data_IF_604000232111
#
_entry.id   IF_604000232111
#
_cell.length_a   1.000
_cell.length_b   1.000
_cell.length_c   1.000
_cell.angle_alpha   90.00
_cell.angle_beta   90.00
_cell.angle_gamma   90.00
#
_symmetry.space_group_name_H-M   'P 1'
#
loop_
_entity.id
_entity.type
_entity.pdbx_description
1 polymer ?
#
# COMPACT_ATOMS: atom_id res chain seq x y z
N UNK A 1 3.15 -9.99 -26.33
CA UNK A 1 2.87 -9.20 -27.37
C UNK A 1 3.16 -7.70 -26.88
N UNK A 2 4.39 -7.14 -27.85
CA UNK A 2 4.28 -5.68 -28.12
C UNK A 2 3.13 -5.22 -28.76
N UNK A 3 2.41 -4.14 -28.56
CA UNK A 3 1.42 -3.11 -29.36
C UNK A 3 2.73 -2.06 -29.39
N UNK A 4 2.13 -1.87 -30.81
CA UNK A 4 2.86 -0.55 -31.00
C UNK A 4 2.60 0.82 -30.54
N UNK A 5 2.63 2.29 -30.75
CA UNK A 5 2.30 3.17 -30.24
C UNK A 5 1.06 3.76 -30.90
N UNK A 6 0.80 3.38 -31.92
CA UNK A 6 0.03 4.10 -32.82
C UNK A 6 -1.25 2.71 -32.38
N UNK A 7 -1.40 1.56 -32.25
CA UNK A 7 -2.56 0.56 -31.86
C UNK A 7 -2.56 0.81 -30.38
N UNK A 8 -1.73 1.52 -29.65
CA UNK A 8 -2.71 2.11 -28.18
C UNK A 8 -3.11 3.33 -28.42
N UNK A 9 -2.39 4.24 -29.41
CA UNK A 9 -3.13 5.64 -29.55
C UNK A 9 -5.22 5.19 -29.92
N UNK A 10 -5.19 4.15 -30.81
CA UNK A 10 -6.62 4.28 -31.50
C UNK A 10 -7.35 3.37 -30.63
N UNK A 11 -6.76 2.66 -29.40
CA UNK A 11 -7.21 2.23 -28.28
C UNK A 11 -8.14 3.59 -27.66
N UNK A 12 -6.79 4.44 -27.38
CA UNK A 12 -7.30 5.39 -26.19
C UNK A 12 -8.27 6.17 -26.95
N UNK A 13 -8.41 6.58 -28.00
CA UNK A 13 -8.97 7.29 -28.67
C UNK A 13 -10.38 7.11 -29.52
N UNK A 14 -10.42 5.94 -28.89
CA UNK A 14 -11.77 5.32 -28.83
C UNK A 14 -13.26 5.50 -28.31
N UNK A 15 -14.21 6.18 -28.99
CA UNK A 15 -15.92 6.69 -28.58
C UNK A 15 -17.03 5.76 -28.24
N UNK A 16 -17.81 6.36 -27.49
CA UNK A 16 -19.12 5.47 -27.77
C UNK A 16 -18.91 4.47 -28.16
N UNK A 17 -19.99 3.60 -29.36
CA UNK A 17 -20.03 2.10 -29.54
C UNK A 17 -18.42 1.80 -29.71
N UNK A 18 -17.19 2.00 -30.00
CA UNK A 18 -15.93 1.31 -29.96
C UNK A 18 -15.57 0.94 -28.56
N UNK A 19 -16.00 1.69 -27.55
CA UNK A 19 -15.75 1.58 -26.32
C UNK A 19 -16.53 -0.04 -25.61
N UNK A 20 -17.54 -0.22 -26.18
CA UNK A 20 -18.29 -1.23 -25.87
C UNK A 20 -17.63 -2.40 -26.31
N UNK A 21 -17.33 -2.58 -27.48
CA UNK A 21 -16.93 -3.38 -28.06
C UNK A 21 -15.56 -4.15 -27.55
N UNK A 22 -14.57 -3.24 -26.97
CA UNK A 22 -13.44 -3.32 -26.47
C UNK A 22 -13.58 -3.81 -25.20
N UNK A 23 -14.79 -3.33 -24.73
CA UNK A 23 -15.16 -4.13 -23.34
C UNK A 23 -15.13 -5.17 -23.72
N UNK A 24 -16.45 -5.80 -24.30
CA UNK A 24 -16.83 -7.29 -24.36
C UNK A 24 -15.12 -7.98 -24.90
N UNK A 25 -14.63 -7.67 -25.85
CA UNK A 25 -13.21 -8.05 -25.92
C UNK A 25 -12.22 -8.28 -25.14
N UNK A 26 -12.42 -7.44 -24.02
CA UNK A 26 -11.43 -7.27 -22.58
C UNK A 26 -12.01 -8.23 -21.61
N UNK A 27 -13.49 -8.29 -21.91
CA UNK A 27 -14.10 -9.28 -21.02
C UNK A 27 -14.01 -10.72 -20.76
N UNK A 28 -13.13 -11.18 -19.54
CA UNK A 28 -12.89 -12.49 -19.95
C UNK A 28 -14.19 -13.40 -19.09
N UNK A 29 -15.10 -14.15 -19.78
CA UNK A 29 -16.23 -14.66 -18.38
C UNK A 29 -15.62 -15.66 -17.86
N UNK A 30 -16.04 -15.25 -16.07
CA UNK A 30 -15.64 -16.60 -15.30
C UNK A 30 -15.86 -16.03 -13.76
N UNK A 31 -14.82 -16.57 -13.01
CA UNK A 31 -15.05 -16.04 -11.35
C UNK A 31 -13.95 -15.11 -11.11
N UNK A 32 -15.08 -14.28 -10.73
CA UNK A 32 -13.96 -12.91 -9.56
C UNK A 32 -13.84 -13.50 -8.97
N UNK A 33 -12.37 -13.47 -8.89
CA UNK A 33 -11.20 -13.49 -7.60
C UNK A 33 -11.07 -12.57 -6.82
N UNK A 34 -10.74 -12.22 -5.04
CA UNK A 34 -10.40 -11.14 -4.76
C UNK A 34 -9.31 -11.72 -3.36
N UNK A 35 -8.38 -10.73 -3.01
CA UNK A 35 -7.49 -11.28 -1.90
C UNK A 35 -7.72 -10.07 -1.05
N UNK A 36 -8.01 -10.92 0.39
CA UNK A 36 -8.61 -10.31 1.31
C UNK A 36 -7.74 -9.30 2.21
N UNK A 37 -6.89 -8.98 2.48
CA UNK A 37 -6.41 -7.67 2.81
C UNK A 37 -6.75 -7.05 3.98
N UNK A 38 -5.62 -6.54 4.83
CA UNK A 38 -5.51 -5.33 5.95
C UNK A 38 -4.73 -4.28 4.85
N UNK A 39 -5.04 -2.76 5.14
CA UNK A 39 -3.81 -1.82 4.61
C UNK A 39 -3.58 -1.10 6.06
N UNK A 40 -2.23 -1.07 6.45
CA UNK A 40 -1.55 -0.84 7.44
C UNK A 40 -0.82 0.72 7.60
N UNK A 41 -0.90 1.88 7.44
CA UNK A 41 -0.42 2.83 7.41
C UNK A 41 0.71 2.98 8.69
N UNK A 42 2.14 2.79 8.47
CA UNK A 42 2.97 2.51 9.46
C UNK A 42 3.47 4.04 10.01
N UNK A 43 3.39 4.74 9.09
CA UNK A 43 3.04 6.43 9.35
C UNK A 43 2.76 7.25 7.86
N UNK A 44 1.61 8.38 8.32
CA UNK A 44 1.94 9.30 6.82
C UNK A 44 3.15 10.62 6.66
N UNK A 45 4.29 10.16 7.48
CA UNK A 45 5.39 11.20 6.99
C UNK A 45 5.44 10.75 5.61
N UNK A 46 5.66 11.28 4.72
CA UNK A 46 7.07 11.15 3.36
C UNK A 46 7.60 12.68 2.64
N UNK A 47 9.26 12.76 2.45
CA UNK A 47 9.99 13.50 1.63
C UNK A 47 9.10 13.94 0.82
N UNK A 48 8.19 13.40 -0.14
CA UNK A 48 7.33 13.75 -1.16
C UNK A 48 6.32 14.79 -1.31
N UNK A 49 6.13 15.57 -2.04
CA UNK A 49 5.34 16.72 -1.89
C UNK A 49 4.32 15.93 -3.23
N UNK A 50 3.75 15.30 -3.70
CA UNK A 50 3.11 14.98 -4.76
C UNK A 50 1.03 16.22 -4.72
N UNK A 51 0.92 16.59 -5.88
CA UNK A 51 0.27 17.20 -5.42
C UNK A 51 -1.17 16.47 -6.08
N UNK A 52 -1.63 15.10 -5.89
CA UNK A 52 -2.28 13.90 -5.61
C UNK A 52 -2.46 13.58 -4.71
N UNK A 53 -1.65 13.64 -3.34
CA UNK A 53 -1.41 12.79 -2.24
C UNK A 53 -2.32 13.28 -1.04
N UNK A 54 -3.16 13.04 -0.79
CA UNK A 54 -4.27 13.45 0.27
C UNK A 54 -3.84 12.22 1.74
N UNK A 55 -2.60 11.65 1.28
CA UNK A 55 -2.15 10.65 2.64
C UNK A 55 -1.00 10.99 3.26
N UNK A 56 -0.20 12.32 2.39
CA UNK A 56 0.37 12.83 3.40
C UNK A 56 0.52 13.18 4.77
N UNK A 57 1.12 13.05 5.38
CA UNK A 57 0.63 14.57 6.54
C UNK A 57 2.10 15.52 7.12
N UNK A 58 2.21 15.95 7.06
CA UNK A 58 3.55 17.35 7.72
C UNK A 58 3.89 16.90 9.14
N UNK A 59 2.91 17.05 9.90
CA UNK A 59 2.88 16.43 11.34
C UNK A 59 1.89 15.29 11.66
N UNK A 60 2.56 13.51 11.35
CA UNK A 60 1.86 12.60 11.65
C UNK A 60 1.61 12.79 13.12
N UNK A 61 0.77 12.10 13.45
CA UNK A 61 0.31 11.66 15.04
C UNK A 61 -0.28 10.30 14.69
N UNK A 62 -0.14 9.22 15.83
CA UNK A 62 1.29 9.17 15.84
C UNK A 62 2.13 9.25 14.91
N UNK A 63 4.06 9.67 14.78
CA UNK A 63 4.43 9.63 13.92
C UNK A 63 4.83 8.51 13.42
N UNK A 64 4.83 7.58 14.01
CA UNK A 64 4.84 6.25 13.73
C UNK A 64 4.25 4.81 14.46
N UNK A 65 3.07 4.14 13.36
CA UNK A 65 2.80 3.36 14.79
C UNK A 65 3.74 2.31 15.79
N UNK A 66 3.46 1.69 16.90
CA UNK A 66 3.89 0.46 17.81
C UNK A 66 4.29 -0.30 17.20
N UNK A 67 4.83 -1.59 17.38
CA UNK A 67 4.39 -3.10 17.17
C UNK A 67 3.10 -3.91 17.35
N UNK A 68 3.03 -3.51 18.67
CA UNK A 68 1.75 -3.51 19.20
C UNK A 68 0.43 -3.01 18.49
N UNK A 69 0.67 -2.21 18.40
CA UNK A 69 -0.94 -1.57 17.62
C UNK A 69 -0.64 -2.09 16.28
N UNK A 70 0.13 -2.39 15.29
CA UNK A 70 0.01 -3.01 14.11
C UNK A 70 -0.19 -4.44 14.77
N UNK A 71 0.12 -5.25 15.64
CA UNK A 71 -0.34 -6.49 15.96
C UNK A 71 -1.55 -6.54 15.98
N UNK A 72 -2.43 -5.79 16.77
CA UNK A 72 -3.47 -5.43 16.80
C UNK A 72 -4.63 -5.40 15.66
N UNK A 73 -3.94 -4.46 15.18
CA UNK A 73 -4.94 -5.00 13.50
C UNK A 73 -4.68 -6.24 13.30
N UNK A 74 -3.20 -6.39 12.72
CA UNK A 74 -3.34 -7.67 12.46
C UNK A 74 -4.55 -9.15 12.71
N UNK A 75 -4.34 -9.46 14.34
CA UNK A 75 -5.25 -10.30 14.74
C UNK A 75 -5.95 -9.89 14.28
N UNK A 76 -6.86 -8.69 14.57
CA UNK A 76 -8.41 -8.39 13.81
C UNK A 76 -8.64 -8.58 12.81
N UNK A 77 -8.25 -8.21 11.41
CA UNK A 77 -8.16 -8.97 10.49
C UNK A 77 -7.57 -10.51 9.72
N UNK A 78 -6.67 -10.83 10.73
CA UNK A 78 -6.93 -12.41 10.96
C UNK A 78 -8.50 -13.36 11.26
N UNK A 79 -8.92 -12.83 12.24
CA UNK A 79 -10.26 -13.02 12.99
C UNK A 79 -11.69 -12.53 11.81
N UNK A 80 -10.92 -11.88 10.59
CA UNK A 80 -11.85 -11.38 9.67
C UNK A 80 -11.61 -12.26 8.35
N UNK A 81 -10.77 -13.17 8.20
CA UNK A 81 -10.07 -14.02 7.49
C UNK A 81 -9.26 -13.47 6.37
N UNK A 82 -9.02 -11.88 6.82
CA UNK A 82 -7.90 -11.85 5.56
C UNK A 82 -6.42 -12.61 5.56
N UNK A 83 -5.77 -12.42 4.38
CA UNK A 83 -4.43 -13.62 3.92
C UNK A 83 -3.66 -12.32 3.70
N UNK A 84 -3.48 -10.99 4.00
CA UNK A 84 -2.16 -10.77 2.93
C UNK A 84 -2.58 -8.90 3.92
N UNK A 85 -1.16 -8.56 4.80
CA UNK A 85 -0.94 -7.45 5.16
C UNK A 85 -0.08 -6.53 4.52
N UNK A 86 -0.84 -5.25 4.17
CA UNK A 86 -0.12 -4.10 3.33
C UNK A 86 0.53 -3.15 4.09
N UNK A 87 1.79 -3.19 4.57
CA UNK A 87 2.24 -2.49 5.41
C UNK A 87 2.39 -1.05 4.11
N UNK A 88 2.23 -0.01 4.53
CA UNK A 88 2.05 1.57 3.94
C UNK A 88 3.37 2.26 4.85
N UNK A 89 4.29 3.40 3.84
CA UNK A 89 4.53 4.93 4.33
C UNK A 89 4.83 5.49 3.36
N UNK A 90 5.44 6.34 3.56
CA UNK A 90 6.02 7.45 2.56
C UNK A 90 7.43 7.46 2.42
N UNK A 91 7.98 7.53 1.09
CA UNK A 91 9.38 7.47 1.01
C UNK A 91 10.38 8.52 1.25
N UNK A 92 11.35 7.66 2.64
CA UNK A 92 12.34 8.01 3.28
C UNK A 92 12.03 9.04 4.70
N UNK A 93 10.63 8.13 5.21
CA UNK A 93 10.05 8.80 6.06
C UNK A 93 10.74 8.89 7.36
N UNK A 94 11.82 8.02 7.77
CA UNK A 94 12.13 7.95 8.75
C UNK A 94 13.31 9.79 8.84
N UNK A 95 13.62 10.15 7.87
CA UNK A 95 13.99 11.49 7.75
C UNK A 95 13.35 12.49 8.86
N UNK A 96 11.89 12.36 8.49
CA UNK A 96 11.25 13.01 9.87
C UNK A 96 11.18 12.64 11.28
N UNK A 97 11.73 14.00 11.87
CA UNK A 97 12.17 13.70 13.48
C UNK A 97 11.75 12.54 14.09
N UNK A 98 10.06 13.01 14.10
CA UNK A 98 8.82 12.08 15.31
C UNK A 98 9.47 10.29 14.60
N UNK A 99 9.27 10.53 13.29
CA UNK A 99 9.83 9.16 12.82
C UNK A 99 10.86 8.31 13.11
N UNK A 100 11.96 9.01 13.14
CA UNK A 100 13.65 8.89 13.65
C UNK A 100 13.12 8.82 15.02
N UNK A 101 13.24 9.56 15.83
CA UNK A 101 13.09 8.91 17.12
C UNK A 101 12.48 7.98 17.60
N UNK A 102 11.33 7.81 16.83
CA UNK A 102 10.14 6.65 17.03
C UNK A 102 11.18 5.27 16.71
N UNK A 103 11.48 5.07 15.73
CA UNK A 103 12.58 4.57 15.24
C UNK A 103 13.90 3.61 16.38
N UNK A 104 14.37 4.82 16.87
CA UNK A 104 15.44 4.57 17.65
C UNK A 104 14.84 3.78 18.72
N UNK A 105 13.93 4.79 19.36
CA UNK A 105 13.31 4.07 20.71
C UNK A 105 12.91 2.37 20.77
N UNK A 106 12.59 1.93 19.01
CA UNK A 106 12.06 0.57 19.09
C UNK A 106 13.47 -0.34 18.73
N UNK A 107 14.80 0.39 18.44
CA UNK A 107 15.89 -0.42 18.07
C UNK A 107 16.09 -0.36 16.55
N UNK A 108 15.42 0.50 15.77
CA UNK A 108 15.65 0.15 14.18
C UNK A 108 16.20 1.49 13.51
N UNK A 109 17.14 1.50 12.68
CA UNK A 109 17.82 2.40 11.91
C UNK A 109 16.89 2.91 10.76
N UNK A 110 15.85 2.29 10.34
CA UNK A 110 15.41 2.53 9.09
C UNK A 110 13.91 2.29 9.35
N UNK A 111 13.23 2.53 8.02
CA UNK A 111 12.21 1.99 7.99
C UNK A 111 11.80 0.44 7.45
N UNK A 112 12.67 0.02 6.53
CA UNK A 112 12.90 -0.90 6.11
C UNK A 112 12.95 -2.00 6.88
N UNK A 113 13.76 -1.86 7.96
CA UNK A 113 13.98 -2.97 8.77
C UNK A 113 13.44 -3.28 9.73
N UNK A 114 12.43 -1.93 10.30
CA UNK A 114 11.27 -1.94 11.13
C UNK A 114 10.10 -2.37 10.41
N UNK A 115 9.79 -2.46 9.13
CA UNK A 115 9.15 -3.19 8.28
C UNK A 115 9.49 -4.40 8.41
N UNK A 116 10.83 -5.39 8.11
CA UNK A 116 11.14 -6.57 8.05
C UNK A 116 10.97 -7.25 9.32
N UNK A 117 10.68 -6.19 10.29
CA UNK A 117 10.42 -6.99 11.99
C UNK A 117 9.11 -6.96 12.01
N UNK A 118 8.19 -6.31 11.50
CA UNK A 118 6.36 -6.42 11.32
C UNK A 118 6.78 -7.29 10.56
N UNK A 119 6.78 -7.66 9.29
CA UNK A 119 6.80 -9.05 8.23
C UNK A 119 6.80 -10.29 9.22
N UNK A 120 7.95 -10.31 9.94
CA UNK A 120 8.09 -11.66 10.70
C UNK A 120 7.27 -11.72 11.89
N UNK A 121 7.23 -10.76 12.17
CA UNK A 121 5.98 -10.81 13.38
C UNK A 121 4.56 -11.01 13.20
N UNK A 122 4.08 -10.56 11.67
CA UNK A 122 2.43 -10.94 10.96
C UNK A 122 2.51 -12.27 10.80
N UNK A 123 3.94 -12.81 9.81
CA UNK A 123 4.07 -14.20 9.46
C UNK A 123 3.84 -15.07 10.61
N UNK A 124 4.57 -14.72 11.48
CA UNK A 124 4.76 -16.04 13.12
C UNK A 124 2.90 -15.59 13.87
N UNK A 125 2.10 -14.90 13.57
CA UNK A 125 0.53 -15.02 14.12
C UNK A 125 -0.12 -15.51 13.14
N UNK A 126 -0.24 -15.78 11.73
CA UNK A 126 -0.57 -16.62 10.78
C UNK A 126 -1.55 -16.07 9.75
#
# INVERSE_FOLDING_TARGET
>A
MLHSKDEVLEVLLMKGPDILDLMKRACEPGSVTYSRNIFIPLTRACRNRCGYCTFRSDTPEPPLLEPEDVMGEVRRALSLGCTEALFTFGEDAHEFPGVRDKLESLGFGDMTDYTYHLCELTLDAG
#
